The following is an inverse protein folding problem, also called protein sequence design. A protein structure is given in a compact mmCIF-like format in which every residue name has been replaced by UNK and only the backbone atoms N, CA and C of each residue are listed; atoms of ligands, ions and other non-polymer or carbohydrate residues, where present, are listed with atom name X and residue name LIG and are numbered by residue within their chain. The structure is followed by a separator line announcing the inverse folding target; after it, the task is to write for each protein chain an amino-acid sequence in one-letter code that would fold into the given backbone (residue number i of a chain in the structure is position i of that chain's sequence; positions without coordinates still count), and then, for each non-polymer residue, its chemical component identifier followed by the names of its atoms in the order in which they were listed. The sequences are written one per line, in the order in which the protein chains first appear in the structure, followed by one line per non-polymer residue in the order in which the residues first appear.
data_IF_864400383694
#
_entry.id   IF_864400383694
#
_cell.length_a   1.000
_cell.length_b   1.000
_cell.length_c   1.000
_cell.angle_alpha   90.00
_cell.angle_beta   90.00
_cell.angle_gamma   90.00
#
_symmetry.space_group_name_H-M   'P 1'
#
loop_
_entity.id
_entity.type
_entity.pdbx_description
1 polymer ?
#
# COMPACT_ATOMS: atom_id res chain seq x y z
N UNK A 1 -11.06 25.93 17.96
CA UNK A 1 -10.47 24.50 17.83
C UNK A 1 -11.29 23.85 17.66
N UNK A 2 -11.67 22.78 16.52
CA UNK A 2 -12.61 21.85 15.93
C UNK A 2 -12.04 20.60 17.32
N UNK A 3 -13.04 19.78 17.56
CA UNK A 3 -13.00 18.49 18.30
C UNK A 3 -11.99 17.69 17.92
N UNK A 4 -12.12 17.50 16.57
CA UNK A 4 -10.86 16.03 15.75
C UNK A 4 -9.38 17.02 16.30
N UNK A 5 -9.21 18.63 16.26
CA UNK A 5 -7.90 18.65 16.68
C UNK A 5 -7.33 18.33 18.36
N UNK A 6 -8.31 18.63 18.92
CA UNK A 6 -8.12 18.28 20.32
C UNK A 6 -7.78 16.57 20.90
N UNK A 7 -8.59 15.61 19.97
CA UNK A 7 -8.37 14.22 19.75
C UNK A 7 -7.29 13.95 19.42
N UNK A 8 -6.59 14.33 18.29
CA UNK A 8 -5.01 14.50 17.87
C UNK A 8 -4.13 14.51 19.02
N UNK A 9 -4.08 16.04 19.64
CA UNK A 9 -3.59 16.40 20.31
C UNK A 9 -3.21 15.70 21.75
N UNK A 10 -4.61 15.65 22.05
CA UNK A 10 -4.50 14.56 22.94
C UNK A 10 -3.76 12.79 22.72
N UNK A 11 -3.72 12.41 21.66
CA UNK A 11 -3.24 11.41 21.34
C UNK A 11 -1.35 11.34 21.38
N UNK A 12 -1.27 12.64 20.61
CA UNK A 12 0.25 12.73 20.34
C UNK A 12 0.94 12.99 21.80
N UNK A 13 0.69 13.72 22.51
CA UNK A 13 0.88 14.23 23.94
C UNK A 13 0.48 12.70 24.91
N UNK A 14 0.05 11.79 24.95
CA UNK A 14 -0.34 10.52 25.38
C UNK A 14 0.86 9.34 24.69
N UNK A 15 1.57 9.16 23.71
CA UNK A 15 2.21 8.60 22.69
C UNK A 15 3.90 8.90 23.60
N UNK A 16 3.60 10.65 23.32
CA UNK A 16 5.07 11.18 24.12
C UNK A 16 4.99 10.92 25.48
N UNK A 17 4.61 10.63 26.17
CA UNK A 17 4.50 10.35 27.57
C UNK A 17 4.90 8.92 27.39
N UNK A 18 4.54 8.02 26.89
CA UNK A 18 4.64 6.76 26.78
C UNK A 18 6.00 6.10 26.40
N UNK A 19 6.78 7.51 25.42
CA UNK A 19 8.13 7.18 25.17
C UNK A 19 8.18 6.41 23.82
N UNK A 20 6.42 6.35 23.48
CA UNK A 20 6.77 5.75 22.20
C UNK A 20 7.34 6.05 20.80
N UNK A 21 7.60 7.13 20.63
CA UNK A 21 8.30 8.17 19.95
C UNK A 21 9.87 8.14 20.34
N UNK A 22 10.12 7.37 21.28
CA UNK A 22 11.77 6.85 21.81
C UNK A 22 12.50 5.84 21.00
N UNK A 23 13.35 5.99 20.57
CA UNK A 23 14.02 5.20 19.83
C UNK A 23 13.64 4.02 18.60
N UNK A 24 12.38 5.19 18.16
CA UNK A 24 12.26 4.92 16.80
C UNK A 24 13.13 4.18 15.83
N UNK A 25 13.38 3.15 15.15
CA UNK A 25 14.14 3.30 14.04
C UNK A 25 14.27 4.08 12.94
N UNK A 26 15.35 4.40 13.02
CA UNK A 26 15.60 5.78 11.80
C UNK A 26 15.92 7.13 12.69
N UNK A 27 15.91 7.43 13.95
CA UNK A 27 15.87 8.51 14.76
C UNK A 27 16.89 9.11 14.52
N UNK A 28 17.30 10.34 14.09
CA UNK A 28 18.37 10.88 13.93
C UNK A 28 19.03 10.72 12.72
N UNK A 29 18.73 9.96 11.58
CA UNK A 29 19.45 9.17 10.48
C UNK A 29 18.24 10.33 9.46
N UNK A 30 19.50 10.71 8.25
CA UNK A 30 18.67 10.93 6.94
C UNK A 30 17.27 10.51 6.57
N UNK A 31 16.51 11.38 6.31
CA UNK A 31 15.37 9.92 5.97
C UNK A 31 15.54 9.78 4.46
N UNK A 32 15.55 8.27 4.60
CA UNK A 32 15.54 7.77 3.23
C UNK A 32 13.69 8.20 2.66
N UNK A 33 14.01 8.94 1.73
CA UNK A 33 13.13 9.98 0.83
C UNK A 33 12.90 8.48 -0.67
N UNK A 34 11.93 7.06 -0.27
CA UNK A 34 11.66 6.74 -1.50
C UNK A 34 11.71 7.51 -2.45
N UNK A 35 12.09 6.93 -3.51
CA UNK A 35 12.03 7.28 -4.98
C UNK A 35 10.24 7.54 -5.38
N UNK A 36 9.68 8.09 -4.95
CA UNK A 36 8.13 8.41 -5.60
C UNK A 36 8.14 9.69 -6.16
N UNK A 37 9.15 9.72 -7.03
CA UNK A 37 9.52 9.95 -8.50
C UNK A 37 8.03 10.05 -9.45
N UNK A 38 7.80 9.02 -9.76
CA UNK A 38 6.72 8.39 -10.07
C UNK A 38 5.46 9.05 -10.16
N UNK A 39 5.51 9.62 -8.21
CA UNK A 39 3.84 10.50 -8.19
C UNK A 39 4.36 11.68 -8.54
N UNK A 40 3.02 12.50 -8.76
CA UNK A 40 3.71 13.79 -9.00
C UNK A 40 3.72 14.24 -7.40
N UNK A 41 4.42 15.39 -7.74
CA UNK A 41 5.14 16.04 -6.37
C UNK A 41 4.21 16.50 -5.18
N UNK A 42 2.57 16.98 -5.84
CA UNK A 42 1.41 17.56 -5.38
C UNK A 42 0.77 16.49 -4.43
N UNK A 43 1.31 15.20 -4.61
CA UNK A 43 0.28 13.98 -4.20
C UNK A 43 1.08 12.89 -3.46
N UNK A 44 2.61 13.10 -3.07
CA UNK A 44 3.57 12.51 -2.72
C UNK A 44 3.65 12.24 -1.20
N UNK A 45 3.22 13.31 -0.89
CA UNK A 45 2.76 13.40 0.93
C UNK A 45 1.51 12.50 0.97
N UNK A 46 0.76 12.47 0.40
CA UNK A 46 -0.42 12.02 0.63
C UNK A 46 -0.19 10.57 0.59
N UNK A 47 0.28 9.87 -0.55
CA UNK A 47 0.72 8.76 -1.24
C UNK A 47 1.25 8.13 0.26
N UNK A 48 2.90 8.60 0.90
CA UNK A 48 3.13 8.08 1.54
C UNK A 48 2.58 8.01 3.09
N UNK A 49 1.34 9.16 3.50
CA UNK A 49 1.11 8.67 4.45
C UNK A 49 0.01 7.74 4.38
N UNK A 50 -0.64 7.50 3.26
CA UNK A 50 -1.25 6.09 3.46
C UNK A 50 -0.56 4.88 2.82
N UNK A 51 0.48 4.58 2.47
CA UNK A 51 1.61 3.64 2.48
C UNK A 51 2.04 3.44 3.76
N UNK A 52 2.64 4.53 4.69
CA UNK A 52 2.66 4.38 6.22
C UNK A 52 1.49 3.87 7.02
N UNK A 53 0.57 3.89 6.63
CA UNK A 53 -0.92 3.67 8.05
C UNK A 53 -1.63 2.22 7.29
N UNK A 54 -0.19 1.69 5.92
CA UNK A 54 -1.28 0.22 5.61
C UNK A 54 -2.39 0.28 4.60
N UNK A 55 -2.76 1.70 4.30
CA UNK A 55 -3.42 2.22 3.32
C UNK A 55 -3.41 2.05 1.98
N UNK A 56 -3.59 0.44 0.76
CA UNK A 56 -3.24 0.95 -0.35
C UNK A 56 -4.26 1.53 -1.20
N UNK A 57 -3.87 2.61 -2.25
CA UNK A 57 -4.90 2.90 -3.14
C UNK A 57 -5.60 2.24 -3.70
N UNK A 58 -6.57 2.00 -4.23
CA UNK A 58 -7.87 1.21 -4.52
C UNK A 58 -7.56 0.38 -6.09
N UNK A 59 -6.18 0.95 -6.68
CA UNK A 59 -6.22 0.44 -7.74
C UNK A 59 -4.30 -0.38 -7.55
N UNK A 60 -4.01 -0.14 -6.49
CA UNK A 60 -2.82 -1.18 -6.01
C UNK A 60 -3.97 -2.38 -5.04
N UNK A 61 -4.90 -1.89 -4.65
CA UNK A 61 -5.68 -3.20 -4.14
C UNK A 61 -5.94 -4.13 -4.79
N UNK A 62 -6.73 -3.55 -6.05
CA UNK A 62 -7.09 -4.94 -7.20
C UNK A 62 -5.50 -5.55 -7.88
N UNK A 63 -4.22 -4.97 -7.56
CA UNK A 63 -3.11 -5.68 -7.94
C UNK A 63 -2.72 -6.72 -6.77
N UNK A 64 -2.67 -6.39 -5.65
CA UNK A 64 -2.24 -6.98 -4.57
C UNK A 64 -2.97 -8.37 -4.79
N UNK A 65 -4.05 -7.93 -4.74
CA UNK A 65 -5.44 -9.43 -4.59
C UNK A 65 -5.18 -9.95 -5.97
N UNK A 66 -4.72 -9.51 -7.46
CA UNK A 66 -4.03 -10.42 -8.39
C UNK A 66 -3.06 -11.19 -7.85
N UNK A 67 -2.03 -10.15 -7.34
CA UNK A 67 -0.67 -11.36 -7.06
C UNK A 67 -0.90 -12.78 -6.45
N UNK A 68 -1.83 -12.26 -5.14
CA UNK A 68 -1.96 -13.27 -4.13
C UNK A 68 -2.73 -14.22 -4.98
N UNK A 69 -3.56 -13.79 -6.28
CA UNK A 69 -4.17 -15.01 -6.63
C UNK A 69 -3.65 -15.69 -7.58
N UNK A 70 -2.05 -15.30 -8.14
CA UNK A 70 -1.39 -15.88 -9.38
C UNK A 70 -0.49 -16.54 -8.28
N UNK A 71 -0.26 -16.03 -7.53
CA UNK A 71 0.52 -16.70 -5.92
C UNK A 71 -0.10 -18.09 -5.61
N UNK A 72 -1.32 -18.08 -5.72
CA UNK A 72 -2.76 -19.35 -5.28
C UNK A 72 -2.32 -20.19 -5.98
N UNK A 73 -2.76 -19.91 -7.02
CA UNK A 73 -2.60 -20.72 -8.87
C UNK A 73 -0.98 -20.94 -8.77
N UNK A 74 -0.26 -20.37 -8.68
CA UNK A 74 1.04 -21.63 -8.22
C UNK A 74 1.07 -22.60 -7.64
N UNK A 75 0.19 -22.64 -6.88
CA UNK A 75 0.70 -23.63 -5.39
C UNK A 75 -0.68 -24.54 -5.62
N UNK A 76 -1.63 -24.41 -6.46
CA UNK A 76 -2.46 -25.16 -6.15
C UNK A 76 -2.67 -26.17 -7.91
N UNK A 77 -2.99 -27.45 -7.63
CA UNK A 77 -2.64 -28.12 -8.90
C UNK A 77 -3.74 -27.85 -9.99
N UNK A 78 -3.28 -27.95 -11.29
CA UNK A 78 -4.15 -27.60 -12.28
C UNK A 78 -5.59 -28.32 -12.70
N UNK A 79 -5.33 -29.37 -11.92
CA UNK A 79 -6.76 -30.33 -12.17
C UNK A 79 -7.88 -30.67 -11.02
N UNK A 80 -7.59 -29.74 -9.91
CA UNK A 80 -8.52 -29.28 -9.00
C UNK A 80 -9.70 -28.05 -9.19
N UNK A 81 -10.53 -28.29 -8.95
CA UNK A 81 -11.58 -27.21 -9.21
C UNK A 81 -11.22 -26.50 -8.26
N UNK A 82 -10.81 -26.06 -7.57
CA UNK A 82 -10.19 -24.63 -6.76
C UNK A 82 -9.59 -23.90 -8.06
N UNK A 83 -8.67 -24.23 -9.09
CA UNK A 83 -8.28 -23.79 -9.54
C UNK A 83 -8.99 -23.03 -10.58
N UNK A 84 -9.86 -23.90 -11.01
CA UNK A 84 -10.94 -23.09 -12.16
C UNK A 84 -11.09 -21.70 -11.45
N UNK A 85 -11.76 -22.32 -10.28
CA UNK A 85 -12.49 -20.62 -9.73
C UNK A 85 -11.62 -19.80 -9.66
N UNK A 86 -9.90 -20.12 -9.04
CA UNK A 86 -9.26 -18.46 -8.56
C UNK A 86 -8.42 -18.24 -10.28
N UNK A 87 -8.56 -18.81 -11.31
CA UNK A 87 -8.04 -18.24 -12.57
C UNK A 87 -9.74 -17.74 -13.13
N UNK A 88 -10.69 -17.96 -12.74
CA UNK A 88 -12.20 -16.91 -13.10
C UNK A 88 -12.21 -16.49 -12.53
N UNK A 89 -11.94 -15.79 -11.18
CA UNK A 89 -11.16 -14.06 -10.05
C UNK A 89 -10.27 -14.12 -10.58
N UNK A 90 -9.49 -14.50 -10.95
CA UNK A 90 -8.32 -13.72 -11.42
C UNK A 90 -8.05 -12.59 -12.74
N UNK A 91 -9.23 -13.51 -13.55
CA UNK A 91 -9.33 -12.77 -15.13
C UNK A 91 -11.18 -11.74 -14.67
N UNK A 92 -11.51 -11.94 -13.45
CA UNK A 92 -12.72 -10.51 -13.38
C UNK A 92 -11.53 -9.51 -12.46
N UNK A 93 -10.58 -9.70 -12.08
CA UNK A 93 -9.87 -8.60 -11.74
C UNK A 93 -8.87 -8.24 -12.38
N UNK A 94 -8.51 -8.63 -13.85
CA UNK A 94 -8.01 -7.83 -14.38
C UNK A 94 -9.36 -6.60 -15.55
N UNK A 95 -9.98 -6.17 -15.04
CA UNK A 95 -10.57 -4.66 -15.79
C UNK A 95 -9.16 -3.92 -16.51
N UNK A 96 -10.01 -4.44 -17.86
CA UNK A 96 -8.92 -4.13 -19.63
C UNK A 96 -8.74 -2.62 -18.90
N UNK A 97 -7.16 -3.22 -19.32
CA UNK A 97 -6.09 -1.84 -19.25
C UNK A 97 -6.95 -0.65 -19.55
N UNK A 98 -7.25 0.61 -19.52
CA UNK A 98 -7.89 1.97 -19.61
C UNK A 98 -6.04 2.05 -19.91
N UNK A 99 -6.01 2.76 -21.39
CA UNK A 99 -4.93 2.94 -22.13
C UNK A 99 -4.47 4.47 -21.28
N UNK A 100 -4.12 4.62 -20.44
CA UNK A 100 -3.45 5.99 -19.57
C UNK A 100 -2.32 6.04 -18.11
N UNK A 101 -2.03 4.75 -17.49
CA UNK A 101 -1.17 4.87 -16.83
C UNK A 101 0.12 3.28 -16.81
N UNK A 102 0.66 3.62 -18.15
CA UNK A 102 1.54 2.80 -18.52
C UNK A 102 3.01 3.45 -18.20
N UNK A 103 3.22 3.62 -16.64
CA UNK A 103 4.79 4.25 -16.26
C UNK A 103 5.08 3.84 -14.63
N UNK A 104 4.06 2.82 -13.87
CA UNK A 104 4.89 2.53 -12.66
C UNK A 104 5.25 0.87 -13.07
N UNK A 105 6.45 0.75 -13.99
CA UNK A 105 6.89 -0.29 -13.52
C UNK A 105 7.81 -0.65 -12.55
N UNK A 106 7.56 -1.19 -11.52
CA UNK A 106 8.09 -1.75 -10.00
C UNK A 106 9.78 -2.06 -10.58
N UNK A 107 10.93 -1.27 -10.46
CA UNK A 107 12.15 -1.83 -10.59
C UNK A 107 12.18 -2.37 -9.29
N UNK A 108 12.12 -3.22 -8.65
CA UNK A 108 12.52 -4.20 -7.55
C UNK A 108 13.83 -4.05 -8.27
N UNK A 109 15.00 -3.86 -7.08
CA UNK A 109 16.29 -4.32 -6.73
C UNK A 109 17.15 -3.53 -5.90
#
# INVERSE_FOLDING_TARGET
MWLLDQWAERHILDAQNKGDFDNLPGRGEPLTLDDDLHVPPELRVSYRLLKNAGCLPPELEHRREAVELVDLLNVVRQDDPQHAELSRRLALLEPKATPGRAQYRFSAR
#
